data_IF_690286110263
#
_entry.id   IF_690286110263
#
_cell.length_a   1.000
_cell.length_b   1.000
_cell.length_c   1.000
_cell.angle_alpha   90.00
_cell.angle_beta   90.00
_cell.angle_gamma   90.00
#
_symmetry.space_group_name_H-M   'P 1'
#
loop_
_entity.id
_entity.type
_entity.pdbx_description
1 polymer ?
#
# COMPACT_ATOMS: atom_id res chain seq x y z
N UNK A 1 4.40 -30.48 7.22
CA UNK A 1 4.34 -29.03 7.62
C UNK A 1 3.28 -28.51 7.40
N UNK A 2 2.72 -27.26 7.97
CA UNK A 2 1.64 -26.60 7.76
C UNK A 2 1.85 -25.71 7.16
N UNK A 3 1.15 -24.95 6.44
CA UNK A 3 1.62 -23.66 5.60
C UNK A 3 1.05 -22.76 6.38
N UNK A 4 1.93 -21.74 6.51
CA UNK A 4 1.16 -20.17 7.24
C UNK A 4 0.62 -19.75 5.97
N UNK A 5 -0.74 -19.48 5.73
CA UNK A 5 -1.13 -18.62 4.90
C UNK A 5 -1.87 -17.45 5.41
N UNK A 6 -1.80 -16.25 5.40
CA UNK A 6 -2.17 -15.08 5.42
C UNK A 6 -3.83 -14.65 4.21
N UNK A 7 -4.90 -14.74 4.61
CA UNK A 7 -6.17 -14.20 3.97
C UNK A 7 -5.70 -12.92 4.20
N UNK A 8 -6.46 -11.63 3.11
CA UNK A 8 -6.55 -10.49 2.99
C UNK A 8 -7.44 -10.65 2.21
N UNK A 9 -7.99 -8.98 1.68
CA UNK A 9 -8.76 -8.31 0.30
C UNK A 9 -8.52 -7.18 -0.24
N UNK A 10 -8.26 -7.45 -1.43
CA UNK A 10 -8.18 -6.26 -2.16
C UNK A 10 -9.82 -5.18 -1.92
N UNK A 11 -9.09 -4.12 -1.56
CA UNK A 11 -9.98 -2.86 -1.42
C UNK A 11 -11.13 -2.17 -3.09
N UNK A 12 -10.78 -2.99 -4.34
CA UNK A 12 -11.56 -2.97 -4.98
C UNK A 12 -12.97 -2.72 -4.75
N UNK A 13 -13.77 -3.50 -3.85
CA UNK A 13 -14.88 -3.17 -3.57
C UNK A 13 -15.37 -2.33 -3.09
N UNK A 14 -14.16 -1.30 -2.37
CA UNK A 14 -14.87 -0.27 -1.87
C UNK A 14 -14.59 1.39 -2.77
N UNK A 15 -14.04 1.13 -4.01
CA UNK A 15 -14.10 1.59 -4.62
C UNK A 15 -15.21 2.32 -5.48
N UNK A 16 -15.94 3.51 -5.74
CA UNK A 16 -17.01 4.07 -5.71
C UNK A 16 -18.09 4.16 -5.36
N UNK A 17 -18.22 3.28 -4.03
CA UNK A 17 -18.91 3.04 -2.82
C UNK A 17 -18.67 3.39 -1.46
N UNK A 18 -17.65 3.32 -1.07
CA UNK A 18 -17.05 4.19 0.10
C UNK A 18 -15.66 4.18 0.21
N UNK A 19 -15.56 5.79 -0.30
CA UNK A 19 -14.56 6.54 0.05
C UNK A 19 -14.23 6.85 1.36
N UNK A 20 -15.05 6.64 2.06
CA UNK A 20 -14.29 7.36 3.53
C UNK A 20 -13.92 6.12 4.20
N UNK A 21 -12.82 6.70 5.05
CA UNK A 21 -11.64 5.51 5.66
C UNK A 21 -12.27 4.66 6.87
N UNK A 22 -13.21 5.39 7.49
CA UNK A 22 -13.68 5.10 8.53
C UNK A 22 -14.94 3.58 8.06
N UNK A 23 -15.68 3.47 7.08
CA UNK A 23 -16.49 2.78 6.44
C UNK A 23 -16.19 1.73 6.32
N UNK A 24 -14.91 1.60 5.21
CA UNK A 24 -14.35 0.15 4.57
C UNK A 24 -12.87 -0.51 5.45
N UNK A 25 -13.03 0.35 6.42
CA UNK A 25 -12.05 -0.20 7.31
C UNK A 25 -13.06 -0.92 8.45
N UNK A 26 -14.04 -0.48 8.84
CA UNK A 26 -15.20 -1.33 9.94
C UNK A 26 -15.94 -2.49 9.05
N UNK A 27 -16.11 -2.43 8.09
CA UNK A 27 -16.84 -3.12 7.18
C UNK A 27 -15.39 -4.57 7.02
N UNK A 28 -13.94 -4.40 6.87
CA UNK A 28 -13.28 -5.11 6.48
C UNK A 28 -13.32 -5.71 7.94
N UNK A 29 -12.90 -4.88 9.08
CA UNK A 29 -12.69 -5.87 10.24
C UNK A 29 -13.76 -6.37 10.78
N UNK A 30 -14.80 -6.03 11.02
CA UNK A 30 -16.13 -6.21 12.25
C UNK A 30 -17.23 -7.34 10.83
N UNK A 31 -17.32 -6.88 9.54
CA UNK A 31 -18.48 -7.62 8.84
C UNK A 31 -17.94 -8.33 8.01
N UNK A 32 -16.12 -8.27 7.54
CA UNK A 32 -15.54 -9.18 7.10
C UNK A 32 -14.83 -10.37 7.40
N UNK A 33 -14.65 -10.02 8.84
CA UNK A 33 -13.78 -10.10 9.94
C UNK A 33 -11.94 -10.52 9.65
N UNK A 34 -11.84 -9.84 8.39
CA UNK A 34 -10.15 -9.50 7.61
C UNK A 34 -9.14 -8.70 8.25
N UNK A 35 -8.12 -8.87 8.49
CA UNK A 35 -6.70 -8.08 8.87
C UNK A 35 -6.18 -7.43 7.55
N UNK A 36 -5.61 -8.61 7.09
CA UNK A 36 -4.68 -8.00 5.94
C UNK A 36 -5.61 -7.18 4.97
N UNK A 37 -5.16 -6.08 3.96
CA UNK A 37 -5.90 -5.45 3.00
C UNK A 37 -4.13 -5.05 2.10
N UNK A 38 -5.30 -5.39 0.62
CA UNK A 38 -4.43 -4.98 0.09
C UNK A 38 -5.21 -3.71 -0.95
N UNK A 39 -4.66 -2.30 -0.35
CA UNK A 39 -5.36 -1.07 -0.80
C UNK A 39 -5.47 -0.73 -2.19
N UNK A 40 -6.39 0.07 -2.72
CA UNK A 40 -6.22 0.64 -4.24
C UNK A 40 -6.05 1.95 -4.18
N UNK A 41 -5.54 2.60 -5.12
CA UNK A 41 -4.41 3.92 -5.59
C UNK A 41 -6.31 4.66 -5.92
N UNK A 42 -7.03 4.15 -6.25
CA UNK A 42 -8.17 5.15 -6.39
C UNK A 42 -8.88 5.49 -5.46
N UNK A 43 -8.86 4.99 -4.16
CA UNK A 43 -9.04 5.61 -2.86
C UNK A 43 -8.58 6.96 -2.39
N UNK A 44 -7.22 7.01 -2.96
CA UNK A 44 -6.26 8.09 -2.51
C UNK A 44 -5.43 9.03 -4.17
N UNK A 45 -6.12 9.89 -4.14
CA UNK A 45 -5.72 10.67 -5.24
C UNK A 45 -4.57 11.27 -5.13
N UNK A 46 -3.59 10.81 -5.87
CA UNK A 46 -2.02 11.62 -5.09
C UNK A 46 -2.01 13.05 -5.87
N UNK A 47 -3.15 13.04 -7.34
CA UNK A 47 -2.62 14.34 -8.20
C UNK A 47 -3.35 15.99 -7.19
N UNK A 48 -4.15 15.17 -6.51
CA UNK A 48 -4.63 16.61 -5.26
C UNK A 48 -3.24 17.11 -4.83
N UNK A 49 -3.91 18.18 -4.12
CA UNK A 49 -3.15 19.33 -3.06
C UNK A 49 -2.67 18.36 -2.34
N UNK A 50 -1.04 18.86 -1.71
CA UNK A 50 -0.63 17.83 -0.92
C UNK A 50 -0.66 17.65 0.40
N UNK A 51 -1.35 18.88 1.13
CA UNK A 51 -2.23 18.83 2.68
C UNK A 51 -3.29 18.07 2.50
N UNK A 52 -4.40 17.84 1.39
CA UNK A 52 -5.87 17.25 0.95
C UNK A 52 -5.28 15.50 0.64
N UNK A 53 -4.12 15.30 0.49
CA UNK A 53 -3.24 14.18 0.25
C UNK A 53 -2.82 13.45 1.98
N UNK A 54 -1.85 14.28 2.22
CA UNK A 54 -1.67 14.41 4.14
C UNK A 54 -3.03 13.88 4.51
N UNK A 55 -3.76 15.06 4.91
CA UNK A 55 -4.78 14.77 5.73
C UNK A 55 -5.50 13.02 5.22
N UNK A 56 -5.92 13.29 4.24
CA UNK A 56 -6.70 11.51 3.62
C UNK A 56 -5.44 10.33 4.12
N UNK A 57 -4.20 10.42 3.76
CA UNK A 57 -3.47 9.66 4.07
C UNK A 57 -3.27 9.34 5.65
N UNK A 58 -3.36 10.31 6.52
CA UNK A 58 -3.63 10.16 8.00
C UNK A 58 -5.16 9.80 8.36
N UNK A 59 -6.01 9.79 7.78
CA UNK A 59 -7.16 9.30 8.15
C UNK A 59 -7.44 7.72 7.88
N UNK A 60 -6.58 7.82 7.21
CA UNK A 60 -6.80 6.31 6.49
C UNK A 60 -6.30 5.66 7.46
N UNK A 61 -4.63 6.14 7.87
CA UNK A 61 -3.66 5.34 8.91
C UNK A 61 -4.36 4.96 10.07
N UNK A 62 -5.26 6.31 10.90
CA UNK A 62 -5.93 6.14 12.09
C UNK A 62 -7.07 5.02 12.11
N UNK A 63 -7.76 5.25 10.69
CA UNK A 63 -8.42 4.03 10.87
C UNK A 63 -8.55 2.49 10.55
N UNK A 64 -7.50 2.60 9.99
CA UNK A 64 -6.86 1.26 10.21
C UNK A 64 -6.21 0.67 10.97
N UNK A 65 -5.42 1.60 11.94
CA UNK A 65 -5.02 1.32 13.66
C UNK A 65 -6.29 1.03 13.95
N UNK A 66 -7.44 1.81 14.30
CA UNK A 66 -8.55 1.82 14.90
C UNK A 66 -8.88 0.43 15.10
N UNK A 67 -9.16 -0.67 13.96
CA UNK A 67 -9.65 -1.03 13.25
C UNK A 67 -8.41 -2.37 13.42
N UNK A 68 -7.27 -2.56 13.73
CA UNK A 68 -6.20 -3.62 13.74
C UNK A 68 -5.73 -3.93 12.12
N UNK A 69 -6.14 -2.81 11.45
CA UNK A 69 -6.06 -3.76 10.21
C UNK A 69 -4.13 -3.63 9.61
N UNK A 70 -4.28 -4.54 8.64
CA UNK A 70 -2.63 -4.53 7.94
C UNK A 70 -2.50 -4.21 6.58
N UNK A 71 -2.38 -2.54 6.20
CA UNK A 71 -2.16 -2.74 4.68
C UNK A 71 -0.72 -3.22 4.49
N UNK A 72 -0.57 -4.05 3.39
CA UNK A 72 0.35 -5.07 3.09
C UNK A 72 1.13 -4.51 1.90
N UNK A 73 0.45 -4.01 0.89
CA UNK A 73 0.45 -3.80 -0.53
C UNK A 73 -0.65 -2.67 -1.15
N UNK A 74 -0.34 -1.61 -1.98
CA UNK A 74 -1.29 -0.75 -2.70
C UNK A 74 -1.33 -1.60 -4.03
N UNK A 75 -2.36 -1.42 -4.36
CA UNK A 75 -2.56 -1.84 -6.13
C UNK A 75 -3.14 -0.41 -6.76
N UNK A 76 -3.07 -0.99 -8.40
CA UNK A 76 -3.94 -0.64 -9.27
C UNK A 76 -5.51 -0.70 -9.48
N UNK A 77 -6.03 0.22 -9.52
CA UNK A 77 -7.79 -0.12 -9.70
C UNK A 77 -8.53 -0.01 -11.31
N UNK A 78 -9.83 0.08 -11.23
CA UNK A 78 -10.81 0.31 -12.57
C UNK A 78 -10.18 2.25 -13.40
N UNK A 79 -9.90 2.53 -12.45
CA UNK A 79 -9.51 4.15 -12.77
C UNK A 79 -8.00 4.19 -13.07
N UNK A 80 -6.80 3.67 -12.23
CA UNK A 80 -5.88 3.92 -12.94
C UNK A 80 -5.19 2.70 -13.79
N UNK A 81 -6.29 1.66 -14.10
CA UNK A 81 -6.00 0.51 -15.27
C UNK A 81 -5.64 0.99 -16.83
N UNK A 82 -4.69 2.07 -17.17
CA UNK A 82 -4.22 2.42 -18.38
C UNK A 82 -3.03 1.99 -18.79
N UNK A 83 -2.61 2.42 -19.89
CA UNK A 83 -1.05 2.32 -20.43
C UNK A 83 0.21 2.24 -19.75
N UNK A 84 0.59 3.30 -19.20
CA UNK A 84 1.33 3.75 -17.73
C UNK A 84 2.76 4.14 -18.67
N UNK A 85 3.54 3.06 -18.43
CA UNK A 85 4.81 2.89 -19.05
C UNK A 85 4.99 2.21 -20.63
N UNK A 86 3.71 2.24 -20.97
CA UNK A 86 3.77 1.47 -22.20
C UNK A 86 2.84 2.33 -22.72
N UNK A 87 2.63 3.36 -22.27
CA UNK A 87 2.04 4.77 -23.54
C UNK A 87 2.89 5.42 -24.83
N UNK A 88 2.31 5.50 -25.76
CA UNK A 88 3.37 5.76 -27.18
C UNK A 88 4.09 6.95 -26.67
N UNK A 89 3.36 8.15 -25.84
CA UNK A 89 4.13 9.64 -26.00
C UNK A 89 4.64 9.51 -24.80
N UNK A 90 6.36 10.00 -24.83
CA UNK A 90 7.07 10.07 -23.37
C UNK A 90 6.65 10.90 -22.38
N UNK A 91 5.70 11.97 -22.72
CA UNK A 91 5.58 12.74 -21.43
C UNK A 91 4.52 11.89 -20.75
N UNK A 92 3.71 11.07 -20.87
CA UNK A 92 2.52 10.74 -20.47
C UNK A 92 3.34 9.43 -19.25
N UNK A 93 4.69 8.77 -20.03
CA UNK A 93 4.96 7.81 -19.54
C UNK A 93 6.03 8.40 -18.19
N UNK A 94 6.20 9.36 -18.55
CA UNK A 94 7.13 10.33 -17.46
C UNK A 94 6.05 10.84 -16.18
N UNK A 95 4.72 11.24 -16.67
CA UNK A 95 3.77 11.97 -15.48
C UNK A 95 3.10 10.59 -14.66
N UNK A 96 3.22 9.62 -15.39
CA UNK A 96 3.25 8.05 -14.57
C UNK A 96 4.11 7.83 -13.19
N UNK A 97 5.04 7.50 -14.14
CA UNK A 97 6.69 7.38 -13.40
C UNK A 97 6.38 8.65 -12.06
N UNK A 98 5.74 9.62 -12.42
CA UNK A 98 6.23 10.59 -10.90
C UNK A 98 4.79 10.26 -10.11
N UNK A 99 3.66 9.99 -10.89
CA UNK A 99 2.63 9.25 -10.13
C UNK A 99 2.80 8.34 -9.25
N UNK A 100 3.20 7.40 -9.91
CA UNK A 100 4.13 5.95 -9.04
C UNK A 100 4.84 6.52 -7.83
N UNK A 101 5.70 7.41 -7.96
CA UNK A 101 6.83 8.05 -7.22
C UNK A 101 6.21 9.11 -5.93
N UNK A 102 4.63 9.41 -6.13
CA UNK A 102 4.16 9.60 -5.36
C UNK A 102 3.15 8.71 -4.46
N UNK A 103 1.95 8.52 -4.89
CA UNK A 103 1.69 6.73 -4.09
C UNK A 103 2.87 6.27 -3.47
N UNK A 104 4.13 6.08 -3.56
CA UNK A 104 5.13 5.27 -2.96
C UNK A 104 5.58 5.97 -1.81
N UNK A 105 5.68 7.58 -2.04
CA UNK A 105 6.01 8.68 -1.26
C UNK A 105 5.37 8.91 -0.01
N UNK A 106 3.78 9.18 -0.26
CA UNK A 106 2.45 9.43 0.51
C UNK A 106 2.46 8.54 1.00
N UNK A 107 2.43 7.24 1.17
CA UNK A 107 1.81 5.67 1.48
C UNK A 107 3.30 5.02 2.64
N UNK A 108 4.40 6.02 2.61
CA UNK A 108 5.27 5.65 3.23
C UNK A 108 5.87 6.70 4.33
N UNK A 109 4.53 8.25 4.53
CA UNK A 109 5.05 8.44 5.65
C UNK A 109 5.61 7.89 7.41
N UNK A 110 6.53 8.41 7.49
CA UNK A 110 7.55 8.10 8.06
C UNK A 110 7.58 7.09 9.44
N UNK A 111 7.65 5.64 9.12
CA UNK A 111 7.20 4.83 10.44
C UNK A 111 8.25 4.69 11.70
N UNK A 112 8.41 6.29 11.88
CA UNK A 112 9.40 6.17 13.44
C UNK A 112 8.59 6.60 14.48
N UNK A 113 7.76 5.92 15.30
CA UNK A 113 7.43 6.33 16.15
C UNK A 113 8.61 6.62 17.06
N UNK A 114 9.04 7.87 17.85
CA UNK A 114 10.19 8.81 18.56
C UNK A 114 10.53 7.36 19.44
N UNK A 115 9.86 6.40 19.89
CA UNK A 115 10.16 5.18 20.43
C UNK A 115 10.51 4.14 20.17
N UNK A 116 11.60 4.51 18.89
CA UNK A 116 12.11 3.57 17.86
C UNK A 116 11.52 2.03 17.54
N UNK A 117 10.41 2.24 17.71
CA UNK A 117 9.24 0.86 16.91
C UNK A 117 8.96 0.81 15.93
N UNK A 118 9.12 0.40 15.01
CA UNK A 118 8.42 0.45 13.53
C UNK A 118 7.06 0.28 13.73
N UNK A 119 6.70 1.40 12.55
CA UNK A 119 5.28 1.69 12.43
C UNK A 119 4.43 0.37 11.40
N UNK A 120 3.32 0.30 12.05
CA UNK A 120 2.62 -0.70 11.54
C UNK A 120 1.97 -0.54 10.05
N UNK A 121 2.75 0.70 9.57
CA UNK A 121 2.17 0.99 7.89
C UNK A 121 3.50 0.86 7.02
N UNK A 122 4.55 0.34 7.54
CA UNK A 122 5.57 0.58 6.77
C UNK A 122 5.83 -0.31 5.70
N UNK A 123 4.89 -0.97 5.45
CA UNK A 123 4.56 -2.17 4.69
C UNK A 123 3.69 -1.45 3.53
N UNK A 124 3.59 -0.57 2.95
CA UNK A 124 3.03 -0.36 1.57
C UNK A 124 3.20 -0.45 0.29
N UNK A 125 4.54 -0.71 -0.16
CA UNK A 125 4.92 -1.54 -1.23
C UNK A 125 5.50 -2.47 -1.45
N UNK A 126 5.31 -3.64 -0.66
CA UNK A 126 6.15 -5.31 -0.72
C UNK A 126 7.86 -5.04 -0.99
N UNK A 127 8.15 -4.06 -0.56
CA UNK A 127 9.69 -4.17 -0.15
C UNK A 127 9.82 -4.08 1.31
N UNK A 128 9.98 -4.80 1.54
CA UNK A 128 10.79 -5.15 3.50
C UNK A 128 11.97 -4.51 3.54
N UNK A 129 12.01 -3.79 4.22
CA UNK A 129 13.20 -2.98 4.98
C UNK A 129 14.32 -3.53 4.42
N UNK A 130 16.18 -3.38 3.81
CA UNK A 130 16.94 -4.25 4.49
C UNK A 130 17.19 -4.24 6.02
N UNK A 131 16.52 -5.47 6.42
CA UNK A 131 17.15 -5.55 8.06
C UNK A 131 16.06 -6.24 9.18
N UNK A 132 14.83 -6.51 8.38
CA UNK A 132 13.85 -7.24 8.80
C UNK A 132 14.26 -8.26 9.81
N UNK A 133 14.46 -8.86 11.32
CA UNK A 133 14.68 -10.44 11.39
C UNK A 133 13.51 -10.95 11.53
N UNK A 134 12.69 -10.72 10.67
CA UNK A 134 12.04 -12.03 10.20
C UNK A 134 12.00 -12.54 8.92
N UNK A 135 13.09 -12.65 8.19
CA UNK A 135 14.08 -12.70 7.19
C UNK A 135 14.31 -14.15 8.01
N UNK A 136 13.58 -15.48 7.77
CA UNK A 136 14.26 -16.61 8.25
C UNK A 136 14.93 -16.69 6.83
N UNK A 137 16.41 -17.32 7.13
CA UNK A 137 17.69 -17.25 6.82
C UNK A 137 17.07 -18.55 5.51
N UNK A 138 16.44 -18.23 4.34
CA UNK A 138 16.09 -19.21 3.07
C UNK A 138 15.66 -18.79 2.25
N UNK A 139 16.93 -18.28 1.12
CA UNK A 139 17.00 -17.71 0.15
C UNK A 139 18.41 -17.14 -0.28
N UNK A 140 19.54 -17.99 -0.76
CA UNK A 140 20.92 -17.41 -1.38
C UNK A 140 20.25 -17.10 -2.63
N UNK A 141 19.98 -15.83 -2.94
CA UNK A 141 20.07 -15.19 -4.97
C UNK A 141 22.02 -15.22 -4.97
N UNK A 142 21.97 -16.67 -5.38
CA UNK A 142 23.08 -17.18 -6.18
C UNK A 142 22.99 -15.57 -7.58
N UNK A 143 23.69 -14.65 -7.28
CA UNK A 143 24.27 -13.82 -8.44
C UNK A 143 24.89 -14.27 -9.37
N UNK A 144 24.39 -14.78 -10.79
CA UNK A 144 25.11 -15.28 -11.57
C UNK A 144 25.63 -14.44 -12.15
N UNK A 145 26.87 -14.02 -11.43
CA UNK A 145 28.26 -12.94 -12.59
C UNK A 145 28.41 -13.99 -13.70
N UNK A 146 28.13 -13.99 -14.95
CA UNK A 146 28.92 -14.59 -15.86
C UNK A 146 28.88 -14.36 -17.27
N UNK A 147 30.30 -13.46 -17.85
CA UNK A 147 30.59 -13.33 -19.08
C UNK A 147 29.79 -12.63 -19.90
#
# INVERSE_FOLDING_TARGET
MTLDLKLGINMGFANNKYPEPHVWTRIVAEEMGLKYVQFVADLLNVYLPDDIVQEQTEQIIENADKYGLSITSSFLSSFTRVNHFMHPDAKQRQAWLAWFKKVRGDLREDGRQDDGRPSRHSYFFGLRQPGDPRRTNGGRHQVLAGT
#
